data_IF_219275716644
#
_entry.id   IF_219275716644
#
_cell.length_a   1.000
_cell.length_b   1.000
_cell.length_c   1.000
_cell.angle_alpha   90.00
_cell.angle_beta   90.00
_cell.angle_gamma   90.00
#
_symmetry.space_group_name_H-M   'P 1'
#
loop_
_entity.id
_entity.type
_entity.pdbx_description
1 polymer ?
#
# COMPACT_ATOMS: atom_id res chain seq x y z
N UNK A 1 -13.56 4.73 -0.23
CA UNK A 1 -12.24 3.86 -0.53
C UNK A 1 -11.63 3.38 -1.54
N UNK A 2 -10.64 3.75 -2.48
CA UNK A 2 -10.13 3.54 -3.72
C UNK A 2 -8.88 2.14 -4.22
N UNK A 3 -9.22 1.50 -4.46
CA UNK A 3 -7.81 0.10 -4.78
C UNK A 3 -7.04 0.90 -6.20
N UNK A 4 -5.83 1.41 -5.96
CA UNK A 4 -5.50 1.19 -7.15
C UNK A 4 -4.23 0.39 -7.79
N UNK A 5 -4.82 -0.32 -9.03
CA UNK A 5 -3.57 -1.81 -9.39
C UNK A 5 -2.49 -0.99 -10.47
N UNK A 6 -1.59 -1.51 -10.71
CA UNK A 6 -0.46 -1.93 -11.64
C UNK A 6 -0.85 -2.76 -12.50
N UNK A 7 0.05 -2.25 -13.56
CA UNK A 7 -0.33 -3.35 -14.93
C UNK A 7 0.41 -4.45 -14.96
N UNK A 8 1.29 -4.85 -13.76
CA UNK A 8 1.59 -6.07 -13.03
C UNK A 8 0.89 -6.55 -12.05
N UNK A 9 -0.33 -6.27 -11.49
CA UNK A 9 -1.07 -6.61 -10.23
C UNK A 9 -1.81 -7.59 -11.43
N UNK A 10 -2.04 -8.79 -10.57
CA UNK A 10 -3.26 -10.01 -10.65
C UNK A 10 -4.48 -9.32 -11.13
N UNK A 11 -4.94 -9.86 -12.11
CA UNK A 11 -6.66 -9.64 -12.49
C UNK A 11 -7.44 -9.48 -11.44
N UNK A 12 -8.43 -8.85 -10.92
CA UNK A 12 -9.34 -7.91 -9.87
C UNK A 12 -10.33 -9.31 -9.98
N UNK A 13 -10.35 -10.11 -10.85
CA UNK A 13 -11.69 -10.69 -11.31
C UNK A 13 -10.96 -12.21 -11.30
N UNK A 14 -9.86 -12.24 -11.10
CA UNK A 14 -9.31 -13.77 -10.97
C UNK A 14 -10.07 -14.54 -9.65
N UNK A 15 -10.30 -15.72 -9.94
CA UNK A 15 -11.18 -16.68 -9.42
C UNK A 15 -10.42 -16.66 -7.87
N UNK A 16 -8.95 -17.00 -7.47
CA UNK A 16 -8.49 -17.26 -5.97
C UNK A 16 -8.47 -15.42 -5.47
N UNK A 17 -8.74 -14.61 -6.50
CA UNK A 17 -8.91 -12.70 -5.52
C UNK A 17 -10.07 -12.66 -5.20
N UNK A 18 -11.09 -12.98 -6.02
CA UNK A 18 -12.84 -13.19 -5.82
C UNK A 18 -12.68 -14.23 -4.43
N UNK A 19 -12.25 -15.72 -4.40
CA UNK A 19 -12.34 -16.31 -2.99
C UNK A 19 -11.86 -15.63 -2.12
N UNK A 20 -10.38 -15.40 -2.11
CA UNK A 20 -9.81 -15.12 -1.23
C UNK A 20 -10.43 -13.33 -0.29
N UNK A 21 -10.99 -12.32 -1.35
CA UNK A 21 -11.27 -11.14 -1.01
C UNK A 21 -12.63 -11.52 0.25
N UNK A 22 -13.44 -12.51 -0.24
CA UNK A 22 -14.71 -12.88 0.08
C UNK A 22 -15.86 -11.99 -0.20
N UNK A 23 -15.71 -11.33 -1.50
CA UNK A 23 -16.59 -10.61 -1.92
C UNK A 23 -16.19 -8.95 -1.72
N UNK A 24 -15.42 -8.89 -1.05
CA UNK A 24 -14.93 -7.60 -0.45
C UNK A 24 -14.54 -6.58 -1.95
N UNK A 25 -14.44 -7.46 -2.89
CA UNK A 25 -14.02 -6.57 -4.19
C UNK A 25 -15.21 -5.80 -5.00
N UNK A 26 -16.59 -6.28 -4.53
CA UNK A 26 -17.91 -5.63 -4.67
C UNK A 26 -18.20 -3.98 -4.36
N UNK A 27 -17.69 -4.60 -3.00
CA UNK A 27 -17.63 -2.84 -2.28
C UNK A 27 -16.39 -1.74 -2.47
N UNK A 28 -15.36 -2.26 -2.90
CA UNK A 28 -14.30 -1.42 -3.26
C UNK A 28 -14.28 -0.77 -4.45
N UNK A 29 -13.70 0.77 -4.76
CA UNK A 29 -14.06 1.11 -6.52
C UNK A 29 -12.74 1.19 -6.80
N UNK A 30 -12.15 0.19 -7.70
CA UNK A 30 -10.71 -0.41 -8.34
C UNK A 30 -10.45 0.22 -9.28
N UNK A 31 -9.37 1.24 -9.82
CA UNK A 31 -8.58 1.63 -10.91
C UNK A 31 -7.41 0.88 -11.79
N UNK A 32 -7.77 0.57 -12.27
CA UNK A 32 -6.12 0.29 -13.37
C UNK A 32 -5.77 0.90 -13.88
N UNK A 33 -4.35 1.15 -13.50
CA UNK A 33 -3.50 2.19 -14.10
C UNK A 33 -1.92 1.73 -14.71
N UNK A 34 -1.77 1.98 -16.25
CA UNK A 34 -0.37 1.63 -17.04
C UNK A 34 0.46 2.58 -15.70
N UNK A 35 0.13 3.69 -15.35
CA UNK A 35 1.52 4.51 -15.29
C UNK A 35 0.92 4.72 -13.69
N UNK A 36 1.83 3.83 -12.62
CA UNK A 36 1.67 4.74 -11.51
C UNK A 36 2.03 5.74 -11.06
N UNK A 37 3.57 5.94 -11.44
CA UNK A 37 4.41 6.97 -10.75
C UNK A 37 3.57 8.37 -11.23
N UNK A 38 3.07 8.52 -12.31
CA UNK A 38 2.17 9.95 -12.84
C UNK A 38 0.85 9.81 -11.97
N UNK A 39 0.47 9.00 -11.39
CA UNK A 39 -0.63 8.87 -10.58
C UNK A 39 0.11 9.70 -9.15
N UNK A 40 0.85 9.00 -8.60
CA UNK A 40 1.57 9.50 -7.04
C UNK A 40 1.67 11.26 -7.58
N UNK A 41 2.57 11.00 -8.46
CA UNK A 41 2.57 13.07 -8.63
C UNK A 41 1.38 13.62 -8.34
N UNK A 42 0.55 13.49 -9.22
CA UNK A 42 -0.91 13.59 -8.72
C UNK A 42 -1.70 13.93 -7.43
N UNK A 43 -1.34 13.08 -7.14
CA UNK A 43 -2.01 12.72 -5.53
C UNK A 43 -0.92 13.57 -4.42
N UNK A 44 0.32 13.42 -4.63
CA UNK A 44 1.29 14.36 -4.12
C UNK A 44 0.92 15.36 -3.98
N UNK A 45 1.01 16.41 -4.92
CA UNK A 45 0.49 17.88 -5.83
C UNK A 45 -1.26 18.16 -4.94
N UNK A 46 -1.75 17.18 -4.63
CA UNK A 46 -3.36 17.02 -4.05
C UNK A 46 -2.63 17.19 -2.22
N UNK A 47 -1.74 17.26 -1.75
CA UNK A 47 -1.54 17.01 -0.26
C UNK A 47 -1.62 15.12 0.25
N UNK A 48 -1.41 14.50 -0.68
CA UNK A 48 -1.27 13.33 -0.40
C UNK A 48 0.05 13.15 0.63
N UNK A 49 0.26 11.82 1.57
CA UNK A 49 0.94 11.16 1.94
C UNK A 49 1.35 10.04 1.35
N UNK A 50 2.26 9.88 0.28
CA UNK A 50 2.56 8.27 0.07
C UNK A 50 3.52 7.38 0.64
N UNK A 51 2.83 6.04 0.90
CA UNK A 51 3.67 5.74 1.98
C UNK A 51 3.93 4.71 1.32
N UNK A 52 4.77 3.76 1.42
CA UNK A 52 5.18 2.55 1.03
C UNK A 52 5.60 1.43 1.78
N UNK A 53 5.23 0.69 2.14
CA UNK A 53 5.64 -0.43 3.23
C UNK A 53 6.90 -1.10 2.72
N UNK A 54 7.87 -1.04 3.54
CA UNK A 54 9.13 -1.93 3.41
C UNK A 54 9.65 -1.90 5.12
N UNK A 55 9.88 -3.18 5.33
CA UNK A 55 10.46 -3.61 6.20
C UNK A 55 11.94 -2.78 7.00
N UNK A 56 12.45 -1.97 6.35
CA UNK A 56 13.57 -1.44 6.46
C UNK A 56 12.54 0.81 6.89
N UNK A 57 11.92 0.58 7.12
CA UNK A 57 10.93 1.70 6.94
C UNK A 57 11.15 2.14 8.26
N UNK A 58 10.40 3.39 8.63
CA UNK A 58 10.31 3.94 9.81
C UNK A 58 9.30 2.85 10.45
N UNK A 59 8.73 3.14 12.03
CA UNK A 59 7.63 2.41 12.41
C UNK A 59 6.12 3.77 11.94
N UNK A 60 5.05 3.27 11.74
CA UNK A 60 4.12 4.01 11.59
C UNK A 60 3.85 4.86 12.67
N UNK A 61 3.66 4.30 13.99
CA UNK A 61 3.65 5.27 15.19
C UNK A 61 4.10 6.55 14.89
N UNK A 62 5.84 6.41 14.81
CA UNK A 62 6.68 7.70 14.45
C UNK A 62 6.66 8.64 13.73
N UNK A 63 6.00 8.17 12.75
CA UNK A 63 5.47 8.78 10.87
C UNK A 63 4.71 9.96 11.28
N UNK A 64 5.30 11.22 10.91
CA UNK A 64 4.24 12.02 10.52
C UNK A 64 3.11 12.03 9.27
N UNK A 65 1.93 12.03 9.55
CA UNK A 65 1.37 11.33 8.28
C UNK A 65 0.22 12.25 8.25
N UNK A 66 -0.23 12.78 6.99
CA UNK A 66 -1.40 13.66 6.73
C UNK A 66 -2.25 12.95 6.82
N UNK A 67 -4.15 13.38 6.88
CA UNK A 67 -5.33 12.87 6.78
C UNK A 67 -5.45 12.18 5.33
N UNK A 68 -4.97 12.80 4.09
CA UNK A 68 -5.07 12.04 2.80
C UNK A 68 -3.38 11.41 2.48
N UNK A 69 -3.77 10.20 2.86
CA UNK A 69 -2.41 9.17 2.65
C UNK A 69 -3.02 8.25 1.52
N UNK A 70 -2.10 7.31 0.75
CA UNK A 70 -1.94 6.72 -0.59
C UNK A 70 -1.06 5.69 0.34
N UNK A 71 -1.24 3.84 0.89
CA UNK A 71 -0.61 3.38 1.12
C UNK A 71 -0.38 2.72 -0.11
N UNK A 72 1.07 2.17 -0.51
CA UNK A 72 1.45 1.23 -1.51
C UNK A 72 2.42 0.27 -0.83
N UNK A 73 1.83 -1.17 -1.45
CA UNK A 73 2.29 -2.68 -1.24
C UNK A 73 3.36 -2.95 -2.25
N UNK A 74 4.10 -3.43 -2.18
CA UNK A 74 5.35 -3.98 -3.32
C UNK A 74 4.75 -5.11 -3.33
N UNK A 75 5.49 -5.79 -4.54
CA UNK A 75 5.73 -7.18 -5.45
C UNK A 75 6.09 -8.15 -3.70
N UNK A 76 5.68 -9.26 -3.66
CA UNK A 76 5.93 -10.32 -2.36
C UNK A 76 7.86 -10.50 -2.94
N UNK A 77 7.89 -11.05 -3.84
CA UNK A 77 9.28 -11.20 -4.17
C UNK A 77 10.06 -10.05 -4.44
N UNK A 78 9.77 -8.59 -5.28
CA UNK A 78 10.51 -7.94 -5.57
C UNK A 78 10.69 -6.51 -4.83
N UNK A 79 9.26 -6.14 -3.60
CA UNK A 79 8.85 -5.27 -3.01
C UNK A 79 8.65 -3.97 -4.41
N UNK A 80 9.06 -2.82 -3.51
CA UNK A 80 9.00 -1.34 -4.19
C UNK A 80 9.86 -1.63 -5.21
N UNK A 81 9.20 -0.83 -6.48
CA UNK A 81 10.25 -0.56 -7.09
C UNK A 81 10.57 0.42 -7.13
N UNK A 82 12.17 0.44 -8.02
CA UNK A 82 12.82 2.02 -8.00
C UNK A 82 12.36 3.41 -8.46
N UNK A 83 11.73 3.04 -9.63
CA UNK A 83 10.62 3.98 -10.02
C UNK A 83 9.60 4.76 -8.75
N UNK A 84 8.87 3.92 -8.03
CA UNK A 84 7.60 3.91 -6.79
C UNK A 84 8.56 4.78 -6.06
N UNK A 85 9.57 4.10 -5.41
CA UNK A 85 10.19 4.60 -4.54
C UNK A 85 10.95 6.31 -4.11
N UNK A 86 10.94 6.69 -5.55
CA UNK A 86 11.56 8.41 -5.74
C UNK A 86 10.18 8.75 -5.46
N UNK A 87 8.89 8.32 -5.39
CA UNK A 87 7.88 9.32 -5.32
C UNK A 87 7.48 8.88 -3.83
N UNK A 88 8.06 8.06 -3.24
CA UNK A 88 7.69 7.83 -1.29
C UNK A 88 8.06 8.82 -0.48
N UNK A 89 6.51 9.25 0.26
CA UNK A 89 7.15 10.31 1.34
C UNK A 89 7.59 10.09 2.88
N UNK A 90 6.85 8.66 2.96
CA UNK A 90 7.76 7.88 4.23
C UNK A 90 7.44 6.17 3.47
N UNK A 91 8.75 5.65 4.02
CA UNK A 91 8.92 4.04 4.06
C UNK A 91 8.45 4.08 5.44
N UNK A 92 7.26 2.89 5.13
CA UNK A 92 6.56 2.90 6.86
C UNK A 92 7.19 1.37 7.08
N UNK A 93 6.86 0.64 8.47
CA UNK A 93 7.02 -0.81 8.65
C UNK A 93 6.01 -0.65 10.03
N UNK A 94 5.87 -2.28 9.99
CA UNK A 94 5.36 -2.99 10.98
C UNK A 94 6.69 -3.26 11.58
N UNK A 95 6.69 -2.72 13.09
CA UNK A 95 7.72 -3.42 13.95
C UNK A 95 7.07 -4.97 14.25
N UNK A 96 8.50 -5.25 14.34
CA UNK A 96 9.02 -6.66 14.38
C UNK A 96 9.40 -7.02 15.54
N UNK A 97 9.73 -8.42 16.07
CA UNK A 97 10.30 -9.03 17.01
C UNK A 97 11.20 -9.88 16.51
N UNK A 98 12.20 -10.34 16.55
CA UNK A 98 13.37 -11.32 16.09
C UNK A 98 13.39 -11.27 14.69
N UNK A 99 14.61 -12.11 14.15
CA UNK A 99 14.54 -12.29 12.94
C UNK A 99 14.02 -12.97 11.89
N UNK A 100 12.34 -12.31 11.94
CA UNK A 100 11.51 -12.32 10.42
C UNK A 100 11.79 -11.46 9.03
N UNK A 101 12.19 -12.19 8.40
CA UNK A 101 12.44 -11.81 6.75
C UNK A 101 11.11 -10.98 6.44
N UNK A 102 10.20 -10.97 6.71
CA UNK A 102 9.14 -10.35 5.90
C UNK A 102 7.63 -10.52 6.05
N UNK A 103 6.22 -9.78 6.58
CA UNK A 103 5.30 -10.49 6.52
C UNK A 103 4.86 -10.65 5.18
N UNK A 104 3.85 -11.70 5.21
CA UNK A 104 2.73 -11.87 3.89
C UNK A 104 2.40 -10.36 3.56
N UNK A 105 2.56 -10.16 2.52
CA UNK A 105 1.76 -9.01 1.76
C UNK A 105 0.60 -8.17 2.52
N UNK A 106 -0.59 -9.35 2.35
CA UNK A 106 -1.63 -8.97 2.83
C UNK A 106 -2.04 -8.86 4.41
N UNK A 107 -1.18 -9.60 5.03
CA UNK A 107 -1.15 -9.26 6.78
C UNK A 107 -0.93 -8.08 6.94
N UNK A 108 0.58 -7.61 6.16
CA UNK A 108 1.23 -6.20 6.15
C UNK A 108 0.71 -5.31 6.21
N UNK A 109 -0.68 -5.57 4.79
CA UNK A 109 -1.31 -4.83 4.10
C UNK A 109 -2.17 -4.28 5.54
N UNK A 110 -3.02 -5.36 5.77
CA UNK A 110 -4.17 -5.24 6.82
C UNK A 110 -3.48 -4.62 8.20
N UNK A 111 -2.65 -5.00 8.55
CA UNK A 111 -2.28 -4.11 9.77
C UNK A 111 -2.15 -2.82 10.00
N UNK A 112 -1.23 -2.11 8.48
CA UNK A 112 -0.81 -1.03 8.18
C UNK A 112 -2.22 -0.47 8.09
N UNK A 113 -3.10 -0.60 7.28
CA UNK A 113 -4.49 -0.38 6.71
C UNK A 113 -4.82 0.35 8.27
N UNK A 114 -4.97 -0.84 9.21
CA UNK A 114 -6.37 -0.70 10.02
C UNK A 114 -5.68 0.31 11.44
N UNK A 115 -4.07 0.57 11.38
CA UNK A 115 -3.31 1.49 12.45
C UNK A 115 -3.40 2.75 11.28
N UNK A 116 -3.34 2.84 9.90
CA UNK A 116 -3.99 4.52 9.02
C UNK A 116 -5.08 5.02 9.60
N UNK A 117 -6.01 4.32 9.33
CA UNK A 117 -8.19 4.26 9.52
C UNK A 117 -7.99 4.51 10.57
N UNK A 118 -7.68 4.40 12.34
CA UNK A 118 -7.43 4.39 13.43
C UNK A 118 -6.98 5.88 13.71
N UNK A 119 -5.81 6.24 12.80
CA UNK A 119 -5.42 7.77 12.72
C UNK A 119 -6.22 8.73 12.24
N UNK A 120 -7.02 8.39 11.70
CA UNK A 120 -7.96 9.35 11.46
C UNK A 120 -9.59 10.00 11.87
N UNK A 121 -9.30 9.04 13.41
CA UNK A 121 -10.35 9.32 14.26
C UNK A 121 -10.02 9.78 15.66
#
# INVERSE_FOLDING_TARGET
KNVILSDNCVDLFNAKVIRSGMGAHFYIKSICLLNLSDEMIKLKNKGYSILGADKNGTQISKCDITNKWVLIIGNEANGLSKNIINHITNLIAIPGIGNIESLNASIAGGILLNNLIQREN
#
